data_IF_978340991994
#
_entry.id   IF_978340991994
#
_cell.length_a   1.000
_cell.length_b   1.000
_cell.length_c   1.000
_cell.angle_alpha   90.00
_cell.angle_beta   90.00
_cell.angle_gamma   90.00
#
_symmetry.space_group_name_H-M   'P 1'
#
loop_
_entity.id
_entity.type
_entity.pdbx_description
1 polymer ?
#
# COMPACT_ATOMS: atom_id res chain seq x y z
N UNK A 1 -35.62 4.12 -18.44
CA UNK A 1 -34.83 2.91 -18.37
C UNK A 1 -33.34 3.04 -17.76
N UNK A 2 -32.91 2.35 -16.65
CA UNK A 2 -31.39 2.84 -16.15
C UNK A 2 -30.26 2.19 -16.87
N UNK A 3 -29.04 2.90 -16.52
CA UNK A 3 -28.33 2.43 -17.51
C UNK A 3 -27.74 1.13 -17.14
N UNK A 4 -27.27 0.80 -18.63
CA UNK A 4 -26.75 -0.56 -19.14
C UNK A 4 -25.60 -0.92 -17.57
N UNK A 5 -25.94 -2.29 -17.18
CA UNK A 5 -25.07 -2.58 -16.45
C UNK A 5 -23.28 -2.43 -17.07
N UNK A 6 -22.42 -2.40 -16.56
CA UNK A 6 -21.06 -1.89 -17.11
C UNK A 6 -19.76 -3.10 -16.69
N UNK A 7 -19.23 -3.99 -17.32
CA UNK A 7 -18.17 -4.41 -17.61
C UNK A 7 -16.73 -3.46 -17.33
N UNK A 8 -15.82 -4.10 -17.23
CA UNK A 8 -14.30 -3.58 -16.74
C UNK A 8 -12.81 -4.64 -16.79
N UNK A 9 -12.17 -4.17 -17.46
CA UNK A 9 -10.76 -4.95 -17.25
C UNK A 9 -9.98 -3.35 -17.64
N UNK A 10 -8.87 -4.22 -16.64
CA UNK A 10 -7.65 -3.69 -16.08
C UNK A 10 -6.59 -3.97 -17.04
N UNK A 11 -5.90 -3.61 -18.23
CA UNK A 11 -4.39 -3.92 -18.78
C UNK A 11 -3.67 -3.03 -17.81
N UNK A 12 -2.49 -4.05 -17.70
CA UNK A 12 -1.20 -3.77 -15.85
C UNK A 12 -0.20 -3.92 -17.03
N UNK A 13 0.53 -2.78 -17.40
CA UNK A 13 1.87 -3.08 -17.56
C UNK A 13 3.28 -2.72 -16.16
N UNK A 14 3.84 -3.63 -15.73
CA UNK A 14 5.15 -3.72 -14.77
C UNK A 14 6.38 -3.89 -15.71
N UNK A 15 6.73 -2.98 -15.28
CA UNK A 15 7.91 -2.73 -15.44
C UNK A 15 9.17 -2.22 -14.54
N UNK A 16 9.68 -2.69 -13.59
CA UNK A 16 10.76 -2.04 -12.44
C UNK A 16 11.88 -1.48 -13.23
N UNK A 17 12.28 -2.09 -14.45
CA UNK A 17 13.65 -1.79 -14.92
C UNK A 17 13.12 -0.13 -15.38
N UNK A 18 12.16 0.35 -15.08
CA UNK A 18 11.63 1.65 -15.90
C UNK A 18 12.21 2.96 -14.98
N UNK A 19 12.76 2.29 -13.67
CA UNK A 19 13.15 3.23 -12.49
C UNK A 19 14.34 3.65 -13.09
N UNK A 20 14.91 2.84 -13.48
CA UNK A 20 16.26 3.68 -14.24
C UNK A 20 16.40 4.47 -15.12
N UNK A 21 15.03 4.73 -15.74
CA UNK A 21 14.85 5.78 -17.14
C UNK A 21 14.12 7.10 -16.95
N UNK A 22 13.36 6.64 -15.26
CA UNK A 22 13.28 7.80 -14.39
C UNK A 22 11.64 8.26 -14.85
N UNK A 23 10.94 7.05 -15.17
CA UNK A 23 10.14 7.02 -15.78
C UNK A 23 8.95 5.69 -14.76
N UNK A 24 7.18 5.98 -14.86
CA UNK A 24 6.58 4.74 -14.00
C UNK A 24 6.98 3.44 -13.88
N UNK A 25 6.99 2.74 -12.79
CA UNK A 25 7.56 0.79 -13.21
C UNK A 25 5.92 0.11 -13.46
N UNK A 26 4.96 1.20 -13.26
CA UNK A 26 3.88 0.26 -13.67
C UNK A 26 2.48 1.40 -14.72
N UNK A 27 1.73 0.76 -15.71
CA UNK A 27 1.27 1.66 -16.36
C UNK A 27 -0.43 0.73 -16.82
N UNK A 28 -1.12 0.94 -16.02
CA UNK A 28 -2.41 0.44 -15.71
C UNK A 28 -3.60 1.91 -16.42
N UNK A 29 -4.28 0.44 -17.75
CA UNK A 29 -4.99 0.91 -18.46
C UNK A 29 -6.58 0.64 -18.12
N UNK A 30 -7.28 1.17 -17.00
CA UNK A 30 -8.69 0.51 -16.91
C UNK A 30 -9.72 0.64 -18.51
N UNK A 31 -10.34 -0.07 -19.16
CA UNK A 31 -11.18 -0.29 -20.77
C UNK A 31 -12.60 -0.25 -19.34
N UNK A 32 -13.64 0.45 -19.61
CA UNK A 32 -14.70 -0.16 -19.39
C UNK A 32 -16.04 0.16 -20.60
N UNK A 33 -16.59 -1.33 -20.50
CA UNK A 33 -17.58 -0.94 -21.90
C UNK A 33 -18.81 -1.41 -21.09
N UNK A 34 -19.97 -1.55 -22.05
CA UNK A 34 -21.44 -1.87 -21.47
C UNK A 34 -21.40 -3.28 -21.51
N UNK A 35 -22.03 -4.00 -20.31
CA UNK A 35 -21.88 -4.92 -20.55
C UNK A 35 -23.09 -6.10 -21.09
N UNK A 36 -24.01 -5.65 -22.07
CA UNK A 36 -25.17 -6.08 -22.77
C UNK A 36 -24.83 -6.81 -23.77
N UNK A 37 -24.14 -5.21 -24.62
CA UNK A 37 -23.37 -5.84 -26.22
C UNK A 37 -21.59 -5.67 -26.31
N UNK A 38 -20.95 -5.54 -25.03
CA UNK A 38 -20.01 -5.31 -25.17
C UNK A 38 -18.84 -4.11 -25.87
N UNK A 39 -19.79 -2.85 -26.05
CA UNK A 39 -19.61 -2.10 -26.36
C UNK A 39 -18.96 -1.10 -25.89
N UNK A 40 -17.47 -0.54 -25.55
CA UNK A 40 -16.55 0.20 -25.10
C UNK A 40 -16.94 1.90 -24.75
N UNK A 41 -17.00 1.84 -24.20
CA UNK A 41 -17.72 3.48 -23.33
C UNK A 41 -16.34 4.32 -22.72
N UNK A 42 -15.06 3.38 -22.40
CA UNK A 42 -13.68 4.33 -21.83
C UNK A 42 -12.82 3.56 -22.02
N UNK A 43 -11.45 4.36 -22.16
CA UNK A 43 -10.26 4.01 -21.83
C UNK A 43 -9.59 5.35 -20.85
N UNK A 44 -9.41 4.73 -19.61
CA UNK A 44 -8.70 5.78 -18.61
C UNK A 44 -7.28 5.34 -18.21
N UNK A 45 -6.87 6.48 -17.45
CA UNK A 45 -5.42 6.60 -17.09
C UNK A 45 -5.85 6.07 -15.61
N UNK A 46 -4.96 4.99 -15.37
CA UNK A 46 -5.68 3.77 -14.22
C UNK A 46 -4.20 4.01 -13.02
N UNK A 47 -3.90 5.01 -13.19
CA UNK A 47 -2.58 5.04 -12.30
C UNK A 47 -2.94 5.22 -10.74
N UNK A 48 -3.59 6.58 -10.96
CA UNK A 48 -4.64 6.80 -9.48
C UNK A 48 -5.25 6.06 -8.91
N UNK A 49 -6.59 5.73 -9.94
CA UNK A 49 -7.41 4.56 -9.42
C UNK A 49 -6.88 3.32 -8.69
N UNK A 50 -5.35 2.78 -9.47
CA UNK A 50 -5.02 1.47 -9.12
C UNK A 50 -4.41 1.66 -7.80
N UNK A 51 -3.71 3.23 -7.37
CA UNK A 51 -3.21 3.65 -5.70
C UNK A 51 -4.41 3.43 -4.85
N UNK A 52 -5.83 4.42 -5.11
CA UNK A 52 -6.98 4.13 -4.39
C UNK A 52 -7.39 3.49 -4.10
N UNK A 53 -7.32 2.37 -5.25
CA UNK A 53 -8.27 1.56 -4.93
C UNK A 53 -7.74 0.07 -4.32
N UNK A 54 -6.33 0.20 -3.88
CA UNK A 54 -5.82 -0.52 -3.27
C UNK A 54 -5.80 -0.61 -2.38
N UNK A 55 -5.44 0.87 -1.98
CA UNK A 55 -5.73 1.42 -0.63
C UNK A 55 -6.92 1.22 0.09
N UNK A 56 -7.84 1.76 -0.54
CA UNK A 56 -9.79 1.12 -0.03
C UNK A 56 -9.62 -0.19 0.27
N UNK A 57 -8.75 -1.41 -0.37
CA UNK A 57 -9.52 -2.65 -0.09
C UNK A 57 -8.63 -2.69 1.24
N UNK A 58 -7.53 -2.33 1.40
CA UNK A 58 -6.44 -2.44 2.98
C UNK A 58 -7.57 -1.99 4.08
N UNK A 59 -8.13 -0.35 3.56
CA UNK A 59 -8.78 0.10 4.76
C UNK A 59 -9.98 -0.43 4.91
N UNK A 60 -11.23 -0.99 4.13
CA UNK A 60 -12.23 -1.77 4.05
C UNK A 60 -11.73 -2.95 4.87
N UNK A 61 -10.42 -3.28 4.83
CA UNK A 61 -9.82 -4.97 6.56
C UNK A 61 -9.77 -4.08 7.58
N UNK A 62 -8.34 -3.00 7.38
CA UNK A 62 -8.44 -2.70 8.61
C UNK A 62 -9.75 -1.79 9.50
N UNK A 63 -10.78 -1.28 9.10
CA UNK A 63 -11.92 -1.23 9.60
C UNK A 63 -12.51 -2.33 10.15
N UNK A 64 -13.10 -3.46 9.68
CA UNK A 64 -12.97 -4.51 10.60
C UNK A 64 -12.09 -5.24 11.36
N UNK A 65 -10.89 -5.29 11.02
CA UNK A 65 -9.53 -6.00 11.87
C UNK A 65 -8.96 -5.77 12.59
N UNK A 66 -9.10 -4.04 12.53
CA UNK A 66 -7.37 -2.95 12.96
C UNK A 66 -8.47 -2.90 14.05
N UNK A 67 -7.84 -2.37 15.14
CA UNK A 67 -8.41 -1.43 16.69
C UNK A 67 -8.70 -0.17 15.83
N UNK A 68 -10.20 0.19 16.11
CA UNK A 68 -10.35 1.69 15.72
C UNK A 68 -9.62 2.78 16.76
N UNK A 69 -8.81 2.51 17.73
CA UNK A 69 -7.91 3.60 18.27
C UNK A 69 -7.08 3.27 17.92
N UNK A 70 -6.14 2.79 17.04
CA UNK A 70 -5.06 2.76 15.96
C UNK A 70 -4.52 3.82 16.09
N UNK A 71 -3.28 4.12 16.78
CA UNK A 71 -2.55 5.70 16.75
C UNK A 71 -1.09 5.87 16.07
N UNK A 72 -0.78 4.79 15.35
CA UNK A 72 0.51 4.35 14.69
C UNK A 72 0.52 3.46 13.43
N UNK A 73 0.56 4.01 12.40
CA UNK A 73 1.04 3.33 11.15
C UNK A 73 2.68 2.83 10.49
N UNK A 74 2.66 2.08 10.10
CA UNK A 74 4.11 1.48 9.92
C UNK A 74 3.96 0.97 7.85
N UNK A 75 5.43 1.73 7.57
CA UNK A 75 5.01 1.64 6.30
C UNK A 75 6.59 1.08 5.90
N UNK A 76 6.44 -0.50 5.37
CA UNK A 76 7.51 -1.15 4.13
C UNK A 76 7.26 -0.95 3.08
N UNK A 77 8.51 -0.02 2.47
CA UNK A 77 8.34 0.51 0.93
C UNK A 77 7.47 1.84 0.42
N UNK A 78 8.44 3.12 0.80
CA UNK A 78 7.34 4.26 1.06
C UNK A 78 7.48 5.10 -0.59
N UNK A 79 6.46 4.06 -1.28
CA UNK A 79 6.59 4.41 -2.77
C UNK A 79 5.33 4.51 -3.16
N UNK A 80 4.35 5.02 -4.17
CA UNK A 80 3.03 5.21 -4.48
C UNK A 80 1.78 4.86 -3.34
N UNK A 81 2.12 3.54 -3.45
CA UNK A 81 1.23 2.91 -1.98
C UNK A 81 1.33 3.57 -1.28
N UNK A 82 2.24 3.80 0.21
CA UNK A 82 2.46 3.91 0.98
C UNK A 82 1.76 5.47 1.16
N UNK A 83 2.06 6.35 0.37
CA UNK A 83 1.02 7.81 0.10
C UNK A 83 -0.15 7.19 -0.25
N UNK A 84 -0.90 6.62 -1.31
CA UNK A 84 -2.38 6.62 -1.25
C UNK A 84 -2.78 6.04 0.07
N UNK A 85 -2.10 4.99 0.76
CA UNK A 85 -2.56 4.36 2.48
C UNK A 85 -2.65 5.53 3.13
N UNK A 86 -1.41 6.15 3.34
CA UNK A 86 -1.53 7.26 3.94
C UNK A 86 -2.75 7.72 4.35
N UNK A 87 -2.80 8.41 2.99
CA UNK A 87 -4.02 9.49 2.69
C UNK A 87 -5.52 9.21 3.17
N UNK A 88 -5.70 7.53 2.95
CA UNK A 88 -6.82 7.06 3.65
C UNK A 88 -6.97 6.92 5.24
N UNK A 89 -6.26 6.18 5.39
CA UNK A 89 -5.64 5.68 6.84
C UNK A 89 -5.97 7.18 8.06
N UNK A 90 -5.07 7.79 7.78
CA UNK A 90 -5.29 9.32 8.56
C UNK A 90 -6.94 9.53 8.36
N UNK A 91 -7.84 9.56 7.57
CA UNK A 91 -9.10 10.58 7.84
C UNK A 91 -10.17 8.82 8.12
N UNK A 92 -9.63 7.76 8.86
CA UNK A 92 -10.18 6.73 9.20
C UNK A 92 -9.62 6.34 10.08
N UNK A 93 -8.74 6.30 11.01
CA UNK A 93 -7.95 6.36 12.22
C UNK A 93 -7.42 7.55 13.44
N UNK A 94 -7.34 7.58 14.35
CA UNK A 94 -6.62 8.89 15.22
C UNK A 94 -5.46 8.72 15.02
N UNK A 95 -4.81 8.46 14.01
CA UNK A 95 -3.04 8.59 13.54
C UNK A 95 -2.96 9.51 14.22
N UNK A 96 -1.35 9.62 14.87
CA UNK A 96 -0.18 10.90 15.44
C UNK A 96 1.03 10.31 15.43
N UNK A 97 1.03 9.06 14.52
CA UNK A 97 2.57 8.81 14.53
C UNK A 97 2.65 7.82 13.25
N UNK A 98 3.53 7.76 12.59
CA UNK A 98 4.41 7.02 11.28
C UNK A 98 5.46 6.19 11.70
N UNK A 99 5.90 5.07 10.97
CA UNK A 99 6.89 4.17 11.14
C UNK A 99 7.06 4.41 9.36
N UNK A 100 8.88 4.68 9.12
CA UNK A 100 8.69 4.84 7.43
C UNK A 100 9.94 3.62 7.34
N UNK A 101 10.37 2.73 6.75
CA UNK A 101 11.27 1.92 6.13
C UNK A 101 11.45 1.80 5.04
N UNK A 102 12.44 2.01 3.72
CA UNK A 102 12.54 1.81 2.41
C UNK A 102 13.97 1.59 2.25
N UNK A 103 14.29 0.42 1.57
CA UNK A 103 15.87 -0.12 0.84
C UNK A 103 16.68 1.09 0.53
N UNK A 104 15.55 2.27 -0.37
CA UNK A 104 16.27 3.82 -0.77
C UNK A 104 16.20 4.72 0.43
N UNK A 105 16.79 4.80 1.15
CA UNK A 105 16.84 5.67 2.49
C UNK A 105 15.76 7.26 1.95
N UNK A 106 16.26 7.67 1.12
CA UNK A 106 16.00 8.64 0.66
C UNK A 106 14.80 8.63 0.22
N UNK A 107 14.00 7.50 -0.18
CA UNK A 107 12.28 7.09 -0.25
C UNK A 107 11.35 7.51 0.59
N UNK A 108 11.98 6.75 2.38
CA UNK A 108 11.63 7.00 3.37
C UNK A 108 11.81 8.16 3.80
N UNK A 109 12.74 8.63 3.71
CA UNK A 109 12.95 10.07 3.83
C UNK A 109 12.05 11.40 3.37
N UNK A 110 11.57 11.26 2.20
CA UNK A 110 10.68 12.20 1.31
C UNK A 110 9.11 11.79 2.11
N UNK A 111 9.17 10.25 1.89
CA UNK A 111 7.70 10.03 3.29
C UNK A 111 7.89 10.75 4.47
N UNK A 112 8.49 10.52 5.01
CA UNK A 112 8.66 11.13 6.31
C UNK A 112 8.26 12.58 6.38
N UNK A 113 8.96 13.30 5.54
CA UNK A 113 9.10 14.69 5.25
C UNK A 113 6.88 14.84 4.63
N UNK A 114 6.61 14.46 4.08
CA UNK A 114 5.06 14.52 3.76
C UNK A 114 4.46 14.29 4.42
N UNK A 115 4.64 13.07 5.42
CA UNK A 115 3.90 12.86 6.61
C UNK A 115 3.44 14.01 7.69
N UNK A 116 4.53 14.84 7.83
CA UNK A 116 4.79 15.90 9.13
C UNK A 116 4.53 16.81 8.30
N UNK A 117 4.06 16.76 7.40
CA UNK A 117 3.73 18.35 6.48
C UNK A 117 1.96 18.08 6.45
N UNK A 118 1.55 17.14 6.73
CA UNK A 118 0.21 16.29 7.13
C UNK A 118 -0.41 16.31 8.40
N UNK A 119 0.56 16.70 9.38
CA UNK A 119 0.56 17.00 10.62
C UNK A 119 0.77 15.31 11.83
N UNK A 120 1.43 14.63 11.04
CA UNK A 120 1.99 13.43 11.91
C UNK A 120 3.10 13.51 12.55
N UNK A 121 3.64 13.02 13.27
CA UNK A 121 5.01 12.54 13.86
C UNK A 121 5.38 11.60 12.92
N UNK A 122 6.67 12.00 12.35
CA UNK A 122 7.07 10.38 11.27
C UNK A 122 8.13 10.41 11.91
N UNK A 123 8.66 8.92 12.00
CA UNK A 123 10.36 8.24 12.56
C UNK A 123 10.29 7.71 11.31
N UNK A 124 12.23 7.70 10.79
CA UNK A 124 12.51 6.88 9.75
C UNK A 124 13.11 6.02 10.84
N UNK A 125 13.52 4.47 10.18
CA UNK A 125 13.82 3.71 11.06
C UNK A 125 15.13 2.99 10.13
N UNK A 126 15.94 2.64 10.48
CA UNK A 126 17.05 2.55 9.56
C UNK A 126 16.58 0.37 9.25
N UNK A 127 16.37 0.05 10.17
CA UNK A 127 15.51 -1.03 9.31
C UNK A 127 14.29 -1.34 9.85
N UNK A 128 13.78 -2.76 8.75
CA UNK A 128 12.35 -2.60 8.65
C UNK A 128 11.63 -3.40 10.28
N UNK A 129 12.59 -3.62 11.19
CA UNK A 129 11.99 -4.06 12.17
C UNK A 129 11.32 -3.59 13.39
N UNK A 130 11.66 -2.21 13.63
CA UNK A 130 10.64 -1.25 14.40
C UNK A 130 9.56 -0.57 14.04
N UNK A 131 9.11 -0.83 12.55
CA UNK A 131 8.21 -0.30 11.93
C UNK A 131 7.10 -1.68 12.05
N UNK A 132 7.93 -2.44 12.45
CA UNK A 132 6.26 -3.82 12.89
C UNK A 132 6.13 -3.76 14.24
N UNK A 133 7.37 -3.91 15.04
CA UNK A 133 7.09 -3.99 16.57
C UNK A 133 6.41 -2.67 17.10
N UNK A 134 6.94 -1.24 16.63
CA UNK A 134 6.16 -0.25 17.32
C UNK A 134 4.49 0.50 16.60
N UNK A 135 4.20 -0.55 15.35
CA UNK A 135 2.97 0.25 14.77
C UNK A 135 1.58 -0.61 14.89
N UNK A 136 0.58 -0.07 15.18
CA UNK A 136 -0.96 -0.75 15.17
C UNK A 136 -1.01 -1.28 13.87
N UNK A 137 -1.27 -0.69 12.95
CA UNK A 137 -0.98 -1.14 11.64
C UNK A 137 0.03 -1.22 10.75
N UNK A 138 -0.01 -2.29 10.14
CA UNK A 138 1.87 -2.42 9.14
C UNK A 138 1.26 -2.09 7.52
N UNK A 139 1.39 -1.38 6.89
CA UNK A 139 1.41 -1.76 5.56
C UNK A 139 2.45 -2.10 4.66
N UNK A 140 3.00 -3.23 3.76
CA UNK A 140 3.85 -3.64 3.41
C UNK A 140 3.60 -3.59 2.17
N UNK A 141 4.63 -2.55 1.17
CA UNK A 141 4.62 -2.41 -0.30
C UNK A 141 5.33 -3.00 -1.67
N UNK A 142 6.55 -4.04 -1.07
CA UNK A 142 7.75 -4.10 -1.49
C UNK A 142 7.19 -4.78 -2.74
N UNK A 143 8.49 -3.58 -4.13
CA UNK A 143 8.05 -4.51 -5.37
C UNK A 143 8.41 -6.08 -5.35
N UNK A 144 7.38 -6.38 -6.62
CA UNK A 144 7.84 -7.94 -6.66
C UNK A 144 9.15 -8.24 -7.13
N UNK A 145 9.87 -9.04 -6.77
CA UNK A 145 11.28 -9.58 -6.93
C UNK A 145 11.56 -11.14 -7.32
N UNK A 146 12.77 -11.57 -7.97
CA UNK A 146 12.64 -12.63 -8.40
C UNK A 146 12.93 -14.00 -7.04
N UNK A 147 12.94 -13.51 -6.26
CA UNK A 147 13.17 -13.94 -4.88
C UNK A 147 12.48 -13.19 -3.74
N UNK A 148 11.86 -13.07 -2.94
CA UNK A 148 11.33 -12.76 -1.78
C UNK A 148 12.06 -12.35 -0.63
N UNK A 149 11.66 -11.04 -0.33
CA UNK A 149 12.97 -11.13 1.05
C UNK A 149 13.07 -11.59 1.90
N UNK A 150 11.80 -11.87 2.55
CA UNK A 150 11.67 -12.63 4.16
C UNK A 150 12.09 -11.80 5.28
N UNK A 151 12.07 -10.49 4.93
CA UNK A 151 12.88 -9.66 5.99
C UNK A 151 12.23 -9.11 7.04
N UNK A 152 10.73 -9.42 7.38
CA UNK A 152 9.69 -9.24 8.29
C UNK A 152 8.92 -10.57 8.98
N UNK A 153 9.28 -10.30 9.96
CA UNK A 153 9.05 -11.81 10.79
C UNK A 153 7.50 -11.23 11.53
N UNK A 154 6.81 -12.31 11.62
CA UNK A 154 5.37 -12.12 11.99
C UNK A 154 4.85 -11.95 13.39
N UNK A 155 6.39 -12.49 14.13
CA UNK A 155 6.77 -12.88 15.86
C UNK A 155 6.74 -11.13 16.45
N UNK A 156 7.06 -9.96 15.50
CA UNK A 156 7.83 -9.16 15.72
C UNK A 156 6.04 -7.79 15.72
N UNK A 157 5.33 -8.59 15.43
CA UNK A 157 3.86 -7.81 15.47
C UNK A 157 3.45 -7.64 16.95
N UNK A 158 2.97 -6.10 17.43
CA UNK A 158 2.56 -6.44 18.71
C UNK A 158 1.22 -7.03 18.65
N UNK A 159 0.44 -7.49 19.67
CA UNK A 159 -0.79 -7.58 19.75
C UNK A 159 -1.44 -7.09 19.56
N UNK A 160 -2.53 -7.47 18.69
CA UNK A 160 -3.63 -6.67 18.24
C UNK A 160 -3.19 -5.60 16.92
N UNK A 161 -2.04 -5.80 16.48
CA UNK A 161 -1.41 -4.87 15.63
C UNK A 161 -2.38 -5.81 14.12
N UNK A 162 -2.77 -5.16 13.26
CA UNK A 162 -3.18 -5.69 11.89
C UNK A 162 -2.45 -4.81 10.28
N UNK A 163 -1.99 -6.08 9.95
CA UNK A 163 -0.68 -6.24 8.87
C UNK A 163 -1.91 -6.12 7.52
N UNK A 164 -1.74 -5.25 6.53
CA UNK A 164 -2.08 -5.62 4.87
C UNK A 164 -0.86 -5.54 4.49
N UNK A 165 -0.94 -6.85 3.79
CA UNK A 165 0.34 -7.50 2.92
C UNK A 165 0.34 -6.82 1.20
N UNK A 166 0.18 -5.73 1.03
CA UNK A 166 -0.17 -5.51 0.08
C UNK A 166 0.79 -6.02 -1.30
N UNK A 167 2.16 -6.36 -1.00
CA UNK A 167 2.97 -7.26 -1.62
C UNK A 167 2.68 -8.82 -1.57
N UNK A 168 1.33 -9.45 -1.29
CA UNK A 168 0.90 -10.87 -1.44
C UNK A 168 2.18 -11.33 -0.28
N UNK A 169 2.40 -10.70 0.57
CA UNK A 169 3.69 -11.31 1.45
C UNK A 169 4.79 -11.81 1.09
N UNK A 170 5.36 -11.17 0.47
CA UNK A 170 6.79 -11.10 -0.37
C UNK A 170 7.94 -10.45 1.06
N UNK A 171 7.25 -9.78 1.43
CA UNK A 171 8.43 -9.44 2.35
C UNK A 171 8.51 -10.09 3.52
N UNK A 172 7.46 -11.02 4.10
CA UNK A 172 7.22 -11.60 5.33
C UNK A 172 7.83 -12.97 5.42
N UNK A 173 8.50 -13.18 6.58
CA UNK A 173 9.04 -14.58 6.31
C UNK A 173 7.55 -15.65 7.24
N UNK A 174 7.08 -16.56 5.77
CA UNK A 174 5.97 -17.19 5.94
C UNK A 174 5.67 -18.37 7.56
N UNK A 175 7.31 -18.64 7.86
CA UNK A 175 6.75 -19.44 9.33
C UNK A 175 6.97 -18.75 10.24
N UNK A 176 6.96 -17.47 10.18
CA UNK A 176 6.69 -16.76 11.62
C UNK A 176 5.38 -16.34 11.51
N UNK A 177 4.45 -16.27 10.42
CA UNK A 177 3.26 -15.73 10.42
C UNK A 177 1.93 -16.60 11.13
N UNK A 178 2.80 -17.98 11.18
CA UNK A 178 1.20 -19.26 12.01
C UNK A 178 1.68 -19.73 13.66
N UNK A 179 2.10 -18.70 13.96
CA UNK A 179 2.42 -18.50 15.61
C UNK A 179 0.28 -18.04 16.25
#
# INVERSE_FOLDING_TARGET
MGSPPNCAIKWFGYFPANAKLGIPDYHPLPIVSEATKGMPLAVIGGTWISEVRTAAISAFAARHLANDQSASIGFVACGAQAYAHLELFRQLFPLVRIHAYSRRKETAEKFCTHATEVGLRAELCDTPRPVVEHSDIIITSVPHTAQPTHQLGGDWMSPGAFASMVDRGNSWDRASLSC
#
